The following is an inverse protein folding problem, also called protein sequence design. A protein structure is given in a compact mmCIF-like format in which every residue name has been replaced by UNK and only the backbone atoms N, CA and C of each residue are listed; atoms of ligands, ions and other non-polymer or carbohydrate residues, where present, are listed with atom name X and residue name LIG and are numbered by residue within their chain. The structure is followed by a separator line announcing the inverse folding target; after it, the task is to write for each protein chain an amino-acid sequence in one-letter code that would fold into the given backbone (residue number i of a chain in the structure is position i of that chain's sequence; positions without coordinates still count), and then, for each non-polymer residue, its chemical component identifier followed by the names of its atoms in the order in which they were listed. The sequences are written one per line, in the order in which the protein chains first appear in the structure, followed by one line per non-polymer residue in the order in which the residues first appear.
data_IF_346191855512
#
_entry.id   IF_346191855512
#
_cell.length_a   1.000
_cell.length_b   1.000
_cell.length_c   1.000
_cell.angle_alpha   90.00
_cell.angle_beta   90.00
_cell.angle_gamma   90.00
#
_symmetry.space_group_name_H-M   'P 1'
#
loop_
_entity.id
_entity.type
_entity.pdbx_description
1 polymer ?
#
# COMPACT_ATOMS: atom_id res chain seq x y z
N UNK A 1 22.76 3.15 26.30
CA UNK A 1 22.12 2.98 24.88
C UNK A 1 20.99 3.68 24.71
N UNK A 2 19.70 3.13 24.89
CA UNK A 2 18.49 4.28 24.47
C UNK A 2 18.32 5.44 24.59
N UNK A 3 19.14 6.40 25.60
CA UNK A 3 19.06 7.78 25.99
C UNK A 3 20.46 7.61 24.73
N UNK A 4 21.14 7.07 23.99
CA UNK A 4 22.20 8.12 23.37
C UNK A 4 21.65 7.70 21.80
N UNK A 5 20.86 6.50 21.31
CA UNK A 5 20.06 6.41 20.16
C UNK A 5 18.59 7.96 19.98
N UNK A 6 18.39 7.17 21.09
CA UNK A 6 16.94 8.94 21.06
C UNK A 6 18.06 9.96 20.89
N UNK A 7 18.87 10.60 21.57
CA UNK A 7 19.64 11.48 21.12
C UNK A 7 20.19 11.54 19.45
N UNK A 8 20.57 10.74 18.91
CA UNK A 8 21.05 10.70 17.54
C UNK A 8 19.84 10.62 16.57
N UNK A 9 18.55 10.54 16.81
CA UNK A 9 17.46 10.68 16.55
C UNK A 9 16.66 12.07 16.25
N UNK A 10 17.00 12.78 17.28
CA UNK A 10 16.91 14.01 17.61
C UNK A 10 17.95 14.77 17.12
N UNK A 11 18.95 14.27 16.79
CA UNK A 11 20.32 15.10 15.96
C UNK A 11 19.84 14.99 14.79
N UNK A 12 19.37 13.64 14.03
CA UNK A 12 18.99 13.64 12.50
C UNK A 12 18.05 13.90 12.01
N UNK A 13 17.28 14.08 13.16
CA UNK A 13 15.22 14.62 12.42
C UNK A 13 15.67 16.11 11.61
N UNK A 14 16.28 17.08 12.35
CA UNK A 14 16.10 18.37 11.52
C UNK A 14 17.25 18.51 10.30
N UNK A 15 18.27 17.47 10.33
CA UNK A 15 19.40 17.09 8.86
C UNK A 15 18.57 16.64 8.11
N UNK A 16 17.49 15.29 8.06
CA UNK A 16 17.04 15.06 7.31
C UNK A 16 15.95 16.29 6.67
N UNK A 17 15.01 16.76 7.16
CA UNK A 17 13.73 17.34 7.04
C UNK A 17 14.39 18.82 6.30
N UNK A 18 15.71 19.22 6.65
CA UNK A 18 16.41 20.34 5.92
C UNK A 18 17.42 19.74 4.83
N UNK A 19 17.84 18.51 4.77
CA UNK A 19 18.56 17.92 3.91
C UNK A 19 17.94 17.55 2.32
N UNK A 20 18.77 16.84 1.71
CA UNK A 20 18.29 16.56 0.23
C UNK A 20 17.23 15.46 0.56
N UNK A 21 16.25 15.31 -0.19
CA UNK A 21 15.36 13.90 -0.54
C UNK A 21 16.03 12.96 -1.28
N UNK A 22 16.51 12.84 -1.93
CA UNK A 22 17.52 12.09 -2.78
C UNK A 22 18.57 11.47 -1.79
N UNK A 23 19.08 10.28 -2.63
CA UNK A 23 20.27 9.35 -2.12
C UNK A 23 21.38 10.44 -2.46
N UNK A 24 22.18 10.51 -1.64
CA UNK A 24 24.06 11.37 -1.96
C UNK A 24 24.47 10.51 -2.06
N UNK A 25 24.62 9.17 -1.76
CA UNK A 25 26.01 8.21 -1.49
C UNK A 25 26.67 7.69 -2.57
N UNK A 26 27.67 7.72 -2.20
CA UNK A 26 28.58 6.50 -3.62
C UNK A 26 28.31 5.09 -3.34
N UNK A 27 27.90 4.65 -4.15
CA UNK A 27 27.42 3.20 -4.29
C UNK A 27 28.45 2.19 -4.05
N UNK A 28 29.93 3.10 -4.71
CA UNK A 28 30.83 2.00 -4.89
C UNK A 28 31.91 1.70 -3.81
N UNK A 29 31.81 2.92 -2.80
CA UNK A 29 31.96 3.31 -1.57
C UNK A 29 31.41 2.43 -0.70
N UNK A 30 30.57 2.66 -0.50
CA UNK A 30 29.93 2.13 0.33
C UNK A 30 29.61 0.56 0.04
N UNK A 31 29.75 -0.07 -1.28
CA UNK A 31 30.06 -1.59 -1.54
C UNK A 31 31.13 -1.87 -0.59
N UNK A 32 32.82 -1.15 -1.44
CA UNK A 32 33.60 -1.75 -0.82
C UNK A 32 33.56 -1.45 1.51
N UNK A 33 33.21 -0.58 1.46
CA UNK A 33 33.02 -0.80 3.12
C UNK A 33 32.02 -1.78 3.75
N UNK A 34 31.13 -1.94 3.01
CA UNK A 34 30.46 -3.40 3.04
C UNK A 34 30.96 -4.55 3.21
N UNK A 35 31.97 -4.95 2.23
CA UNK A 35 32.79 -6.04 2.24
C UNK A 35 33.56 -5.97 3.45
N UNK A 36 34.07 -4.65 4.01
CA UNK A 36 34.63 -5.24 5.45
C UNK A 36 33.96 -6.02 6.60
N UNK A 37 32.51 -5.80 6.25
CA UNK A 37 31.80 -7.05 7.74
C UNK A 37 31.88 -8.45 7.14
N UNK A 38 32.69 -8.93 7.44
CA UNK A 38 33.12 -10.03 7.29
C UNK A 38 32.57 -11.10 8.04
N UNK A 39 32.32 -10.49 8.81
CA UNK A 39 31.63 -11.45 10.23
C UNK A 39 32.30 -12.27 11.09
N UNK A 40 33.83 -12.56 10.66
CA UNK A 40 34.68 -13.74 11.36
C UNK A 40 35.29 -12.86 13.00
N UNK A 41 35.43 -11.07 12.98
CA UNK A 41 35.14 -10.85 13.76
C UNK A 41 34.51 -10.14 14.71
N UNK A 42 33.81 -10.36 16.29
CA UNK A 42 32.99 -9.15 16.28
C UNK A 42 33.47 -7.24 16.70
N UNK A 43 32.45 -6.63 15.93
CA UNK A 43 32.86 -5.18 16.00
C UNK A 43 32.41 -4.59 17.57
N UNK A 44 32.76 -3.28 17.65
CA UNK A 44 31.85 -2.58 18.66
C UNK A 44 30.66 -1.91 18.41
N UNK A 45 29.46 -2.31 18.65
CA UNK A 45 28.51 -2.05 18.20
C UNK A 45 28.07 -0.78 18.28
N UNK A 46 28.32 0.05 19.35
CA UNK A 46 28.30 1.79 18.72
C UNK A 46 29.44 2.38 17.52
N UNK A 47 29.96 1.47 16.92
CA UNK A 47 30.55 1.56 15.45
C UNK A 47 29.93 0.95 14.46
N UNK A 48 29.68 -0.42 14.99
CA UNK A 48 28.11 -0.44 13.98
C UNK A 48 27.53 0.37 14.02
N UNK A 49 26.44 0.64 14.61
CA UNK A 49 24.97 2.12 14.86
C UNK A 49 25.47 3.13 14.18
N UNK A 50 26.95 3.46 14.97
CA UNK A 50 26.79 5.01 14.08
C UNK A 50 27.30 4.83 12.58
N UNK A 51 27.67 3.99 12.49
CA UNK A 51 28.05 3.88 11.00
C UNK A 51 26.90 3.38 10.08
N UNK A 52 25.80 2.63 10.72
CA UNK A 52 24.62 2.37 9.92
C UNK A 52 23.62 3.65 9.50
N UNK A 53 23.66 4.37 10.63
CA UNK A 53 22.99 5.86 10.42
C UNK A 53 23.46 6.83 10.17
N UNK A 54 25.08 6.61 9.87
CA UNK A 54 25.59 7.69 8.52
C UNK A 54 25.10 7.03 7.20
N UNK A 55 24.96 5.99 6.90
CA UNK A 55 24.78 4.66 5.76
C UNK A 55 23.10 5.29 5.32
N UNK A 56 22.07 5.29 6.58
CA UNK A 56 20.72 5.55 6.40
C UNK A 56 20.62 6.83 6.03
N UNK A 57 21.71 8.15 6.28
CA UNK A 57 21.16 9.92 6.27
C UNK A 57 21.59 9.79 4.55
N UNK A 58 22.00 8.98 4.18
CA UNK A 58 22.77 9.71 3.00
C UNK A 58 22.19 8.89 1.54
N UNK A 59 22.16 7.23 2.25
CA UNK A 59 21.45 6.29 1.13
C UNK A 59 20.19 5.93 0.95
N UNK A 60 19.24 6.13 1.59
CA UNK A 60 17.85 6.14 1.10
C UNK A 60 17.22 7.48 1.00
N UNK A 61 15.85 7.78 0.31
CA UNK A 61 15.28 8.38 -0.38
C UNK A 61 14.66 8.98 1.11
N UNK A 62 14.68 10.37 1.18
CA UNK A 62 13.94 10.67 2.51
C UNK A 62 12.39 10.77 2.87
N UNK A 63 11.70 9.79 3.07
CA UNK A 63 10.74 9.87 2.90
C UNK A 63 9.98 10.74 4.30
N UNK A 64 10.59 10.84 4.87
CA UNK A 64 10.44 11.48 6.26
C UNK A 64 10.26 13.44 6.05
N UNK A 65 10.95 13.14 4.78
CA UNK A 65 11.10 14.96 4.32
C UNK A 65 10.00 15.46 3.91
N UNK A 66 9.57 16.86 4.29
CA UNK A 66 8.12 17.33 3.69
C UNK A 66 8.12 17.44 2.40
N UNK A 67 8.78 17.67 1.34
CA UNK A 67 9.17 17.65 0.02
C UNK A 67 9.63 16.26 -0.13
N UNK A 68 9.11 15.24 0.03
CA UNK A 68 9.00 13.89 -0.58
C UNK A 68 7.61 13.96 -1.25
N UNK A 69 7.34 13.64 -1.96
CA UNK A 69 6.28 14.22 -2.66
C UNK A 69 6.41 12.73 -4.24
N UNK A 70 6.89 11.80 -3.64
CA UNK A 70 7.19 10.37 -4.77
C UNK A 70 5.86 9.51 -4.56
N UNK A 71 6.63 8.48 -4.09
CA UNK A 71 5.66 7.06 -4.15
C UNK A 71 4.57 7.28 -2.41
N UNK A 72 3.45 6.02 -2.40
CA UNK A 72 1.96 6.60 -1.17
C UNK A 72 3.01 6.43 0.04
N UNK A 73 4.00 6.15 0.50
CA UNK A 73 4.93 5.98 1.64
C UNK A 73 5.44 7.20 2.47
N UNK A 74 4.83 8.18 3.69
CA UNK A 74 5.43 9.06 4.09
C UNK A 74 6.20 8.65 4.96
N UNK A 75 6.94 9.39 5.83
CA UNK A 75 7.12 9.06 6.87
C UNK A 75 6.43 8.55 8.29
N UNK A 76 6.76 7.54 8.70
CA UNK A 76 5.80 7.03 9.93
C UNK A 76 5.77 7.98 10.59
N UNK A 77 4.37 7.81 11.61
CA UNK A 77 3.72 8.54 12.85
C UNK A 77 4.77 8.44 13.72
N UNK A 78 5.03 9.35 14.57
CA UNK A 78 5.82 8.93 16.09
C UNK A 78 5.06 7.93 16.82
N UNK A 79 3.30 8.03 16.62
CA UNK A 79 3.24 6.48 17.78
C UNK A 79 3.49 5.44 17.52
N UNK A 80 3.61 5.21 15.85
CA UNK A 80 3.61 4.03 15.09
C UNK A 80 5.57 3.50 15.02
N UNK A 81 5.62 4.62 15.12
CA UNK A 81 7.43 4.32 15.71
C UNK A 81 8.15 3.72 17.09
N UNK A 82 7.14 4.53 18.17
CA UNK A 82 7.35 3.91 19.49
C UNK A 82 6.23 2.38 19.82
N UNK A 83 5.09 2.36 18.50
CA UNK A 83 4.54 0.91 18.43
C UNK A 83 5.89 -0.09 18.06
N UNK A 84 6.61 0.04 17.08
CA UNK A 84 7.33 -0.70 16.99
C UNK A 84 8.75 -1.28 18.06
N UNK A 85 8.91 0.12 18.47
CA UNK A 85 10.29 -0.28 19.89
C UNK A 85 9.51 -1.01 20.67
N UNK A 86 8.05 -0.97 21.39
CA UNK A 86 7.18 -1.55 22.23
C UNK A 86 7.30 -3.19 21.48
N UNK A 87 6.84 -3.21 20.42
CA UNK A 87 6.99 -4.87 19.86
C UNK A 87 8.23 -5.30 19.91
N UNK A 88 9.61 -4.58 19.22
CA UNK A 88 10.85 -5.52 19.42
C UNK A 88 11.46 -5.49 20.94
N UNK A 89 10.25 -4.48 22.19
CA UNK A 89 11.46 -5.29 23.25
C UNK A 89 10.76 -6.43 23.72
N UNK A 90 9.11 -6.57 23.09
CA UNK A 90 9.03 -7.92 24.27
C UNK A 90 8.82 -8.70 23.15
N UNK A 91 9.18 -8.62 21.52
CA UNK A 91 8.90 -9.75 20.67
C UNK A 91 7.83 -11.02 20.93
N UNK A 92 7.13 -10.40 20.50
CA UNK A 92 5.62 -11.74 20.88
C UNK A 92 5.64 -12.39 19.49
N UNK A 93 5.27 -13.40 19.82
CA UNK A 93 4.94 -14.31 18.32
C UNK A 93 3.33 -14.11 18.16
N UNK A 94 3.14 -14.13 17.12
CA UNK A 94 1.68 -13.89 17.08
C UNK A 94 0.75 -15.41 16.56
N UNK A 95 1.72 -16.52 16.62
CA UNK A 95 0.84 -17.18 15.99
C UNK A 95 -0.53 -17.75 16.22
N UNK A 96 -0.43 -17.76 17.80
CA UNK A 96 -1.65 -17.83 18.36
C UNK A 96 -1.98 -16.90 19.50
N UNK A 97 -3.63 -17.22 19.85
CA UNK A 97 -3.42 -16.41 21.07
C UNK A 97 -3.17 -16.95 22.44
N UNK A 98 -2.98 -18.09 22.76
CA UNK A 98 -2.05 -19.07 23.45
C UNK A 98 -0.59 -18.40 23.81
N UNK A 99 -0.05 -17.95 22.85
CA UNK A 99 1.27 -17.34 23.24
C UNK A 99 1.49 -16.00 22.99
N UNK A 100 0.16 -15.54 22.87
CA UNK A 100 0.28 -13.72 22.78
C UNK A 100 -1.39 -13.22 22.62
N UNK A 101 -1.71 -13.83 23.77
CA UNK A 101 -3.41 -13.36 23.78
C UNK A 101 -3.64 -11.68 23.38
N UNK A 102 -3.12 -11.22 24.09
CA UNK A 102 -3.10 -9.85 23.84
C UNK A 102 -2.30 -9.20 22.65
N UNK A 103 -1.58 -9.38 22.15
CA UNK A 103 -1.10 -9.00 20.72
C UNK A 103 -2.25 -9.58 19.81
N UNK A 104 -3.11 -10.87 19.49
CA UNK A 104 -3.82 -11.02 19.14
C UNK A 104 -5.41 -10.10 18.80
N UNK A 105 -6.28 -10.32 20.48
CA UNK A 105 -6.51 -9.17 20.53
C UNK A 105 -6.84 -7.77 19.96
N UNK A 106 -5.47 -7.21 20.19
CA UNK A 106 -5.18 -5.91 19.58
C UNK A 106 -5.48 -6.07 17.97
N UNK A 107 -4.92 -7.10 17.70
CA UNK A 107 -5.08 -7.35 15.90
C UNK A 107 -6.42 -7.19 15.74
N UNK A 108 -6.85 -7.96 16.23
CA UNK A 108 -8.61 -8.13 15.90
C UNK A 108 -9.79 -7.32 16.22
N UNK A 109 -9.17 -6.00 17.37
CA UNK A 109 -9.78 -4.96 17.64
C UNK A 109 -9.41 -4.11 16.27
N UNK A 110 -8.06 -3.51 15.91
CA UNK A 110 -7.86 -2.82 14.86
C UNK A 110 -8.61 -3.10 13.21
N UNK A 111 -9.16 -4.81 13.10
CA UNK A 111 -9.48 -5.08 12.04
C UNK A 111 -10.67 -4.47 12.31
N UNK A 112 -11.21 -5.41 13.30
CA UNK A 112 -12.78 -5.20 13.08
C UNK A 112 -13.05 -3.55 13.46
N UNK A 113 -12.28 -3.17 13.53
CA UNK A 113 -12.46 -1.02 13.74
C UNK A 113 -12.80 -0.37 12.11
N UNK A 114 -11.84 -0.97 11.44
CA UNK A 114 -11.11 -0.83 9.94
C UNK A 114 -12.20 -1.16 9.21
N UNK A 115 -13.00 -2.69 9.55
CA UNK A 115 -14.44 -3.22 8.65
C UNK A 115 -14.74 -2.45 8.94
N UNK A 116 -15.65 -2.06 10.56
CA UNK A 116 -17.01 -1.52 10.79
C UNK A 116 -16.94 -0.04 9.95
N UNK A 117 -15.53 0.44 10.04
CA UNK A 117 -15.39 2.38 9.35
C UNK A 117 -15.58 1.78 7.64
N UNK A 118 -15.58 0.78 7.33
CA UNK A 118 -15.80 0.18 5.52
C UNK A 118 -17.28 0.14 5.57
N UNK A 119 -17.97 -0.31 6.46
CA UNK A 119 -19.61 -0.50 6.52
C UNK A 119 -19.47 -2.54 6.41
N UNK A 120 -18.60 -3.02 6.44
CA UNK A 120 -18.85 -4.58 6.69
C UNK A 120 -19.55 -5.15 8.52
N UNK A 121 -20.35 -6.00 7.79
CA UNK A 121 -20.76 -6.24 8.80
C UNK A 121 -20.12 -6.69 10.19
N UNK A 122 -20.54 -6.86 11.11
CA UNK A 122 -20.21 -7.08 12.73
C UNK A 122 -19.32 -8.66 12.84
N UNK A 123 -19.43 -9.29 11.91
CA UNK A 123 -18.76 -11.02 11.76
C UNK A 123 -17.67 -10.65 10.87
N UNK A 124 -17.19 -9.36 10.72
CA UNK A 124 -16.25 -9.05 9.52
C UNK A 124 -14.88 -9.03 10.13
N UNK A 125 -14.27 -10.15 9.76
CA UNK A 125 -12.64 -10.46 10.02
C UNK A 125 -11.34 -10.38 9.27
N UNK A 126 -10.19 -10.91 10.06
CA UNK A 126 -9.12 -10.84 8.99
C UNK A 126 -7.88 -10.63 9.97
N UNK A 127 -7.03 -10.44 9.20
CA UNK A 127 -5.23 -10.26 9.83
C UNK A 127 -4.78 -8.96 8.93
N UNK A 128 -3.72 -8.27 9.84
CA UNK A 128 -2.18 -8.35 9.62
C UNK A 128 -1.62 -8.79 8.47
N UNK A 129 -0.55 -8.13 7.42
CA UNK A 129 0.23 -8.61 6.30
C UNK A 129 1.13 -7.92 6.44
N UNK A 130 2.22 -8.11 5.56
CA UNK A 130 3.59 -7.13 5.43
C UNK A 130 3.30 -6.57 4.43
N UNK A 131 2.57 -6.23 3.49
CA UNK A 131 2.03 -5.41 2.28
C UNK A 131 1.06 -6.14 1.66
N UNK A 132 0.59 -5.02 0.85
CA UNK A 132 -0.58 -5.10 0.21
C UNK A 132 -0.82 -6.11 -0.65
N UNK A 133 0.65 -6.73 -1.32
CA UNK A 133 0.67 -8.25 -2.07
C UNK A 133 0.18 -9.15 -1.53
N UNK A 134 0.48 -9.02 -0.03
CA UNK A 134 -0.13 -10.13 0.76
C UNK A 134 -1.31 -10.36 0.87
N UNK A 135 -1.84 -9.31 1.34
CA UNK A 135 -2.95 -9.39 1.71
C UNK A 135 -4.20 -9.55 0.22
N UNK A 136 -3.63 -8.89 -0.85
CA UNK A 136 -4.15 -9.28 -2.19
C UNK A 136 -3.60 -10.90 -2.93
N UNK A 137 -2.72 -11.32 -2.17
CA UNK A 137 -2.79 -13.11 -2.24
C UNK A 137 -4.01 -13.88 -1.64
N UNK A 138 -4.21 -13.31 -0.63
CA UNK A 138 -5.21 -13.90 0.65
C UNK A 138 -6.62 -13.87 -0.15
N UNK A 139 -6.39 -12.74 -0.64
CA UNK A 139 -8.02 -12.18 -1.51
C UNK A 139 -8.25 -13.47 -2.51
N UNK A 140 -6.84 -13.30 -3.59
CA UNK A 140 -7.51 -14.25 -4.65
C UNK A 140 -7.31 -16.12 -3.99
N UNK A 141 -6.49 -16.69 -2.96
CA UNK A 141 -6.59 -18.09 -2.34
C UNK A 141 -8.38 -18.15 -1.84
N UNK A 142 -9.01 -16.85 -1.27
CA UNK A 142 -9.94 -17.08 -0.80
C UNK A 142 -10.88 -17.26 -1.90
N UNK A 143 -10.96 -16.37 -2.57
CA UNK A 143 -11.94 -16.65 -4.33
C UNK A 143 -11.70 -17.75 -4.82
N UNK A 144 -10.67 -18.10 -4.55
CA UNK A 144 -10.14 -19.70 -5.65
C UNK A 144 -11.01 -20.60 -4.62
N UNK A 145 -10.66 -20.63 -3.52
CA UNK A 145 -11.41 -21.72 -3.05
C UNK A 145 -12.74 -21.32 -2.60
N UNK A 146 -13.56 -20.54 -2.93
CA UNK A 146 -14.82 -20.13 -2.88
C UNK A 146 -15.71 -20.55 -3.93
N UNK A 147 -14.76 -20.51 -4.71
CA UNK A 147 -15.36 -21.14 -6.56
C UNK A 147 -15.32 -22.05 -6.32
N UNK A 148 -14.37 -23.13 -5.99
CA UNK A 148 -13.92 -24.41 -5.86
C UNK A 148 -13.92 -25.56 -4.33
N UNK A 149 -14.24 -25.99 -3.70
CA UNK A 149 -14.31 -26.79 -2.65
C UNK A 149 -12.85 -27.59 -2.78
N UNK A 150 -12.67 -28.29 -3.70
CA UNK A 150 -11.15 -29.17 -3.46
C UNK A 150 -10.04 -27.98 -4.61
N UNK A 151 -10.36 -26.47 -4.71
CA UNK A 151 -8.44 -26.02 -4.51
C UNK A 151 -7.71 -26.08 -3.81
N UNK A 152 -8.45 -26.37 -2.91
CA UNK A 152 -7.26 -26.16 -1.52
C UNK A 152 -6.45 -27.60 -1.62
N UNK A 153 -6.99 -28.75 -2.15
CA UNK A 153 -6.59 -30.11 -2.42
C UNK A 153 -5.66 -30.65 -3.57
N UNK A 154 -6.25 -29.76 -4.72
CA UNK A 154 -5.85 -29.82 -5.96
C UNK A 154 -5.64 -29.10 -6.40
N UNK A 155 -5.60 -27.73 -6.36
CA UNK A 155 -4.91 -26.58 -6.97
C UNK A 155 -6.06 -26.56 -8.04
N UNK A 156 -5.50 -25.51 -9.05
CA UNK A 156 -5.96 -25.45 -10.37
C UNK A 156 -6.66 -25.84 -10.62
N UNK A 157 -6.51 -27.62 -10.81
CA UNK A 157 -6.99 -29.01 -11.70
C UNK A 157 -7.72 -29.80 -10.96
N UNK A 158 -8.87 -28.63 -9.96
CA UNK A 158 -10.40 -29.09 -9.88
C UNK A 158 -11.12 -28.47 -10.56
N UNK A 159 -10.65 -27.09 -10.75
CA UNK A 159 -11.14 -26.65 -11.92
C UNK A 159 -11.48 -27.05 -12.95
N UNK A 160 -12.85 -26.78 -13.34
CA UNK A 160 -13.45 -27.62 -14.78
C UNK A 160 -12.12 -26.60 -16.68
N UNK A 161 -12.01 -25.72 -16.24
CA UNK A 161 -11.15 -24.78 -17.44
C UNK A 161 -10.74 -23.47 -16.42
N UNK A 162 -9.84 -23.03 -16.97
CA UNK A 162 -8.65 -21.81 -16.69
C UNK A 162 -9.62 -21.03 -16.11
N UNK A 163 -9.25 -20.82 -14.41
CA UNK A 163 -9.56 -19.67 -13.68
C UNK A 163 -9.03 -18.66 -14.01
N UNK A 164 -10.01 -17.62 -14.17
CA UNK A 164 -9.97 -16.47 -14.21
C UNK A 164 -10.59 -14.88 -13.52
N UNK A 165 -9.59 -14.06 -13.37
CA UNK A 165 -10.11 -12.78 -12.81
C UNK A 165 -9.84 -11.59 -13.04
N UNK A 166 -10.36 -10.66 -13.00
CA UNK A 166 -10.29 -9.45 -13.82
C UNK A 166 -10.42 -8.13 -13.15
N UNK A 167 -9.38 -7.46 -13.60
CA UNK A 167 -9.36 -6.42 -12.77
C UNK A 167 -8.91 -4.40 -14.03
N UNK A 168 -8.55 -3.23 -13.46
CA UNK A 168 -8.18 -2.26 -14.32
C UNK A 168 -6.99 -3.33 -15.08
N UNK A 169 -6.56 -1.95 -15.79
CA UNK A 169 -5.03 -2.12 -16.79
C UNK A 169 -4.13 -0.95 -15.99
N UNK A 170 -4.91 0.22 -14.99
CA UNK A 170 -4.42 0.54 -13.76
C UNK A 170 -4.66 0.36 -12.48
N UNK A 171 -4.47 -1.27 -12.35
CA UNK A 171 -4.29 -2.41 -11.06
C UNK A 171 -3.15 -2.00 -10.88
N UNK A 172 -2.37 -2.17 -9.57
CA UNK A 172 -0.95 -2.88 -8.94
C UNK A 172 -0.56 -3.72 -9.94
N UNK A 173 0.52 -3.80 -10.70
CA UNK A 173 1.31 -4.93 -11.12
C UNK A 173 1.36 -6.00 -10.31
N UNK A 174 1.52 -6.09 -8.87
CA UNK A 174 1.46 -6.99 -8.10
C UNK A 174 0.73 -8.24 -8.23
N UNK A 175 -0.38 -7.85 -8.68
CA UNK A 175 -1.55 -8.91 -9.82
C UNK A 175 -0.30 -10.17 -10.57
N UNK A 176 0.05 -10.16 -10.91
CA UNK A 176 0.86 -10.61 -12.32
C UNK A 176 1.32 -11.94 -11.12
N UNK A 177 2.26 -11.30 -10.17
CA UNK A 177 3.00 -11.67 -9.22
C UNK A 177 1.97 -12.87 -8.28
N UNK A 178 0.96 -11.98 -7.93
CA UNK A 178 0.27 -13.22 -7.30
C UNK A 178 -0.74 -14.38 -8.32
N UNK A 179 -1.03 -13.71 -9.38
CA UNK A 179 -1.27 -15.17 -10.21
C UNK A 179 -0.56 -16.26 -10.19
N UNK A 180 0.89 -15.78 -10.48
CA UNK A 180 1.74 -16.96 -10.83
C UNK A 180 2.27 -17.83 -9.65
N UNK A 181 2.01 -17.21 -8.39
CA UNK A 181 1.97 -17.52 -6.84
C UNK A 181 1.28 -18.64 -6.47
N UNK A 182 -0.23 -18.19 -7.00
CA UNK A 182 -1.26 -18.76 -6.89
C UNK A 182 -1.47 -19.82 -7.40
N UNK A 183 -0.64 -20.34 -8.16
CA UNK A 183 -0.07 -21.46 -9.19
C UNK A 183 -1.12 -21.66 -10.50
N UNK A 184 -1.91 -20.42 -10.31
CA UNK A 184 -3.21 -20.42 -11.97
C UNK A 184 -2.15 -19.61 -13.05
N UNK A 185 -1.10 -19.25 -12.76
CA UNK A 185 -0.64 -18.45 -13.99
C UNK A 185 -0.76 -17.20 -14.42
N UNK A 186 -0.21 -16.07 -14.81
CA UNK A 186 0.08 -14.96 -15.28
C UNK A 186 -1.09 -15.06 -16.12
N UNK A 187 -1.88 -15.41 -17.06
CA UNK A 187 -2.78 -15.73 -17.45
C UNK A 187 -3.80 -15.73 -16.97
N UNK A 188 -4.00 -15.79 -16.10
CA UNK A 188 -5.49 -15.93 -15.34
C UNK A 188 -5.95 -14.50 -14.85
N UNK A 189 -4.84 -13.82 -15.01
CA UNK A 189 -5.33 -12.28 -14.79
C UNK A 189 -5.60 -11.78 -16.04
N UNK A 190 -7.04 -11.38 -16.38
CA UNK A 190 -7.74 -10.52 -17.67
C UNK A 190 -7.20 -8.87 -16.59
N UNK A 191 -6.91 -8.27 -17.92
CA UNK A 191 -6.71 -7.06 -17.90
C UNK A 191 -8.12 -5.81 -18.58
N UNK A 192 -9.31 -4.83 -17.65
CA UNK A 192 -10.27 -4.70 -18.79
C UNK A 192 -9.84 -3.41 -18.62
N UNK A 193 -10.06 -2.71 -19.94
CA UNK A 193 -9.64 -1.05 -20.19
C UNK A 193 -10.36 -0.39 -19.18
N UNK A 194 -9.93 0.54 -19.79
CA UNK A 194 -10.76 1.79 -18.91
C UNK A 194 -11.76 2.62 -19.31
N UNK A 195 -12.70 3.56 -19.27
CA UNK A 195 -13.70 3.95 -19.65
C UNK A 195 -13.15 5.31 -19.59
N UNK A 196 -12.11 5.77 -19.76
CA UNK A 196 -11.53 7.17 -19.59
C UNK A 196 -11.42 7.82 -18.10
N UNK A 197 -10.50 8.38 -18.28
CA UNK A 197 -10.22 8.61 -16.85
C UNK A 197 -9.45 7.94 -15.93
N UNK A 198 -8.99 6.59 -16.35
CA UNK A 198 -8.15 5.41 -15.82
C UNK A 198 -9.00 4.89 -14.89
N UNK A 199 -10.23 4.74 -14.45
CA UNK A 199 -11.31 4.06 -14.28
C UNK A 199 -12.15 2.36 -14.99
N UNK A 200 -11.85 1.42 -14.17
CA UNK A 200 -12.28 -0.07 -14.84
C UNK A 200 -13.82 0.68 -15.68
N UNK A 201 -13.87 -0.10 -16.86
CA UNK A 201 -15.07 0.32 -17.78
C UNK A 201 -15.92 -0.78 -16.96
N UNK A 202 -17.41 -0.85 -16.24
CA UNK A 202 -17.93 -1.71 -16.16
C UNK A 202 -18.97 -2.62 -17.01
N UNK A 203 -18.96 -2.40 -18.58
CA UNK A 203 -19.28 -3.08 -19.83
C UNK A 203 -18.43 -3.55 -20.17
N UNK A 204 -17.02 -3.54 -20.14
CA UNK A 204 -16.50 -3.91 -20.68
C UNK A 204 -15.81 -5.03 -19.85
N UNK A 205 -15.63 -4.75 -18.55
CA UNK A 205 -15.80 -6.11 -17.82
C UNK A 205 -17.11 -7.31 -17.89
N UNK A 206 -18.09 -6.51 -17.99
CA UNK A 206 -19.01 -7.93 -17.97
C UNK A 206 -19.22 -8.83 -19.39
N UNK A 207 -18.88 -7.43 -20.43
CA UNK A 207 -18.28 -8.52 -22.37
C UNK A 207 -17.02 -9.56 -21.47
N UNK A 208 -16.16 -9.11 -20.61
CA UNK A 208 -14.96 -10.62 -21.03
C UNK A 208 -15.01 -11.33 -20.16
N UNK A 209 -15.60 -11.21 -18.87
CA UNK A 209 -16.82 -12.32 -18.23
C UNK A 209 -17.51 -13.23 -19.38
N UNK A 210 -18.55 -12.43 -20.03
CA UNK A 210 -18.89 -13.51 -20.37
C UNK A 210 -17.95 -14.32 -21.38
N UNK A 211 -17.46 -13.59 -22.51
CA UNK A 211 -16.78 -14.21 -23.38
C UNK A 211 -15.84 -15.13 -22.82
N UNK A 212 -15.07 -14.74 -21.63
CA UNK A 212 -14.09 -16.40 -20.95
C UNK A 212 -15.09 -17.05 -20.79
N UNK A 213 -15.74 -17.23 -19.51
CA UNK A 213 -16.92 -18.23 -19.77
C UNK A 213 -17.76 -19.17 -20.98
N UNK A 214 -17.87 -18.36 -21.80
CA UNK A 214 -18.16 -18.99 -23.25
C UNK A 214 -17.10 -19.86 -23.72
N UNK A 215 -15.66 -19.30 -23.60
CA UNK A 215 -14.50 -19.74 -23.97
C UNK A 215 -13.89 -20.83 -23.47
N UNK A 216 -15.13 -21.26 -22.03
CA UNK A 216 -14.94 -22.70 -21.05
C UNK A 216 -13.72 -22.09 -19.98
N UNK A 217 -13.28 -20.89 -19.86
CA UNK A 217 -12.73 -20.56 -18.65
C UNK A 217 -13.45 -20.59 -16.88
N UNK A 218 -13.24 -20.33 -16.34
CA UNK A 218 -14.17 -20.31 -14.73
C UNK A 218 -13.61 -18.49 -14.22
N UNK A 219 -14.53 -17.70 -14.50
CA UNK A 219 -14.35 -16.40 -14.06
C UNK A 219 -14.97 -17.26 -12.32
N UNK A 220 -13.45 -16.22 -11.30
CA UNK A 220 -13.61 -16.87 -9.63
C UNK A 220 -13.63 -15.21 -9.43
N UNK A 221 -13.08 -13.59 -9.44
CA UNK A 221 -12.54 -13.01 -9.10
C UNK A 221 -13.09 -11.26 -9.71
N UNK A 222 -13.35 -10.57 -9.10
CA UNK A 222 -13.98 -9.08 -9.59
C UNK A 222 -12.89 -8.25 -8.80
N UNK A 223 -11.93 -7.70 -9.06
CA UNK A 223 -11.46 -6.75 -8.30
C UNK A 223 -11.47 -5.19 -8.82
N UNK A 224 -11.65 -4.48 -8.31
CA UNK A 224 -11.71 -3.22 -8.34
C UNK A 224 -11.22 -1.90 -7.40
N UNK A 225 -10.15 -1.67 -7.90
CA UNK A 225 -9.13 -0.91 -7.01
C UNK A 225 -9.71 0.84 -6.64
N UNK A 226 -9.13 0.96 -4.96
CA UNK A 226 -9.54 2.50 -4.93
C UNK A 226 -8.39 3.01 -4.52
N UNK A 227 -7.98 3.81 -5.45
CA UNK A 227 -6.67 4.89 -5.33
C UNK A 227 -5.87 3.75 -6.20
N UNK A 228 -5.96 4.09 -7.62
CA UNK A 228 -4.90 3.36 -8.28
C UNK A 228 -3.59 3.90 -8.61
N UNK A 229 -2.47 3.04 -8.38
CA UNK A 229 -0.93 3.21 -8.41
C UNK A 229 -0.65 4.60 -9.42
N UNK A 230 -1.31 4.32 -10.80
CA UNK A 230 -0.93 5.27 -11.58
C UNK A 230 -1.49 7.01 -11.25
N UNK A 231 -2.70 6.91 -11.30
CA UNK A 231 -3.69 8.41 -11.57
C UNK A 231 -4.07 8.56 -9.51
N UNK A 232 -4.35 7.31 -9.00
CA UNK A 232 -5.42 7.80 -7.81
C UNK A 232 -6.72 7.88 -8.25
N UNK A 233 -7.08 6.60 -9.24
CA UNK A 233 -8.46 6.68 -9.52
C UNK A 233 -9.23 5.36 -8.33
N UNK A 234 -10.38 5.97 -8.56
CA UNK A 234 -11.71 4.85 -7.86
C UNK A 234 -12.06 4.42 -9.07
N UNK A 235 -12.13 3.19 -8.97
CA UNK A 235 -13.20 2.60 -9.77
C UNK A 235 -14.24 2.15 -9.47
N UNK A 236 -15.52 2.19 -10.21
CA UNK A 236 -16.77 2.03 -10.11
C UNK A 236 -17.27 1.14 -9.06
N UNK A 237 -17.11 1.41 -8.09
CA UNK A 237 -17.22 0.11 -6.61
C UNK A 237 -18.84 -0.84 -6.92
N UNK A 238 -19.83 -0.04 -6.62
CA UNK A 238 -20.87 -0.09 -6.94
C UNK A 238 -21.20 -1.10 -8.21
N UNK A 239 -20.67 -0.82 -9.79
CA UNK A 239 -21.00 -1.17 -11.12
C UNK A 239 -20.40 -2.45 -10.78
N UNK A 240 -19.01 -2.71 -10.43
CA UNK A 240 -17.96 -3.83 -10.27
C UNK A 240 -19.09 -4.78 -9.38
N UNK A 241 -19.21 -4.28 -8.22
CA UNK A 241 -20.10 -5.25 -7.02
C UNK A 241 -21.55 -5.96 -7.98
N UNK A 242 -21.78 -4.71 -8.45
CA UNK A 242 -23.05 -5.69 -9.30
C UNK A 242 -22.75 -6.87 -10.03
N UNK A 243 -21.92 -6.79 -11.27
CA UNK A 243 -21.19 -7.56 -12.26
C UNK A 243 -20.83 -8.58 -11.34
N UNK A 244 -19.68 -8.44 -10.52
CA UNK A 244 -19.87 -9.84 -9.31
C UNK A 244 -20.58 -10.47 -8.87
N UNK A 245 -21.94 -10.05 -8.39
CA UNK A 245 -23.05 -10.61 -7.85
C UNK A 245 -24.00 -11.50 -8.86
N UNK A 246 -23.96 -10.93 -10.17
CA UNK A 246 -24.84 -11.22 -11.22
C UNK A 246 -23.98 -12.84 -11.67
N UNK A 247 -22.25 -12.37 -11.91
CA UNK A 247 -21.73 -13.54 -12.09
C UNK A 247 -21.37 -14.61 -10.81
N UNK A 248 -21.55 -14.32 -9.90
CA UNK A 248 -21.51 -15.62 -8.42
C UNK A 248 -20.09 -15.32 -8.03
N UNK A 249 -18.95 -14.20 -8.59
CA UNK A 249 -17.71 -13.80 -8.16
C UNK A 249 -17.42 -13.29 -7.17
N UNK A 250 -16.01 -13.72 -6.52
CA UNK A 250 -15.54 -12.65 -4.98
C UNK A 250 -15.36 -11.25 -5.52
N UNK A 251 -15.69 -10.54 -5.13
CA UNK A 251 -15.24 -9.14 -5.20
C UNK A 251 -14.81 -9.07 -4.10
N UNK A 252 -13.15 -8.18 -4.52
CA UNK A 252 -12.21 -7.30 -4.05
C UNK A 252 -12.53 -6.11 -4.06
N UNK A 253 -12.21 -5.35 -3.66
CA UNK A 253 -11.54 -4.06 -3.02
C UNK A 253 -10.10 -3.86 -3.03
N UNK A 254 -8.95 -3.77 -3.86
CA UNK A 254 -7.80 -3.36 -3.33
C UNK A 254 -8.36 -1.78 -3.59
N UNK A 255 -8.09 -0.98 -1.87
CA UNK A 255 -7.98 -0.08 -1.35
C UNK A 255 -6.33 -0.04 -0.73
N UNK A 256 -5.76 -0.79 -0.81
CA UNK A 256 -4.07 -0.45 -0.51
C UNK A 256 -3.77 0.89 -0.22
N UNK A 257 -3.95 1.72 -0.98
CA UNK A 257 -3.79 3.36 -0.87
C UNK A 257 -5.03 3.77 -0.53
N UNK A 258 -6.06 3.81 -1.05
CA UNK A 258 -7.35 5.23 -0.88
C UNK A 258 -8.47 4.34 0.54
N UNK A 259 -7.94 2.99 1.17
CA UNK A 259 -8.95 2.84 2.30
C UNK A 259 -8.61 3.96 3.48
N UNK A 260 -7.32 5.14 3.26
CA UNK A 260 -7.18 5.66 4.50
C UNK A 260 -8.12 6.75 4.22
N UNK A 261 -8.85 6.98 2.91
CA UNK A 261 -10.43 8.18 3.26
C UNK A 261 -11.39 7.39 4.11
N UNK A 262 -11.53 6.61 4.24
CA UNK A 262 -12.26 5.64 5.32
C UNK A 262 -12.42 6.45 6.78
N UNK A 263 -11.00 6.82 7.02
CA UNK A 263 -10.86 7.82 8.27
C UNK A 263 -11.48 9.18 7.84
N UNK A 264 -11.79 10.03 7.09
CA UNK A 264 -11.84 11.50 6.70
C UNK A 264 -13.43 11.38 6.36
N UNK A 265 -14.08 11.97 6.97
CA UNK A 265 -16.01 11.92 6.83
C UNK A 265 -16.21 12.98 5.33
N UNK A 266 -15.22 13.87 5.10
CA UNK A 266 -15.48 14.44 3.82
C UNK A 266 -15.18 13.36 2.50
N UNK A 267 -14.42 12.56 2.79
CA UNK A 267 -13.86 11.41 1.46
C UNK A 267 -14.34 10.29 1.96
N UNK A 268 -15.04 10.06 2.71
CA UNK A 268 -15.48 8.59 3.02
C UNK A 268 -16.35 8.32 1.84
N UNK A 269 -17.26 8.88 1.44
CA UNK A 269 -18.43 8.65 0.63
C UNK A 269 -17.88 8.64 -1.04
N UNK A 270 -16.61 9.03 -1.60
CA UNK A 270 -15.55 8.45 -2.48
C UNK A 270 -15.70 6.85 -2.74
N UNK A 271 -15.96 5.90 -1.66
CA UNK A 271 -15.54 4.62 -1.44
C UNK A 271 -17.05 4.07 -1.28
N UNK A 272 -18.17 4.56 -1.82
CA UNK A 272 -19.52 3.85 -1.48
C UNK A 272 -19.32 2.81 -2.37
N UNK A 273 -19.84 1.87 -1.78
CA UNK A 273 -19.92 0.62 -2.00
C UNK A 273 -18.53 -0.75 -2.28
N UNK A 274 -18.13 -0.17 -1.27
CA UNK A 274 -17.14 -0.65 -0.65
C UNK A 274 -17.57 -2.01 0.44
N UNK A 275 -18.70 -1.32 0.74
CA UNK A 275 -19.25 -2.15 1.96
C UNK A 275 -20.05 -3.55 1.10
N UNK A 276 -19.60 -3.19 0.31
CA UNK A 276 -20.28 -4.74 -0.90
C UNK A 276 -19.13 -5.93 -1.29
N UNK A 277 -17.84 -5.46 -0.85
CA UNK A 277 -16.85 -6.35 -0.61
C UNK A 277 -16.97 -7.87 0.03
N UNK A 278 -16.91 -8.92 -0.70
CA UNK A 278 -16.62 -9.50 -0.29
C UNK A 278 -14.96 -9.98 1.06
N UNK A 279 -13.56 -9.08 0.42
CA UNK A 279 -12.74 -8.43 1.18
C UNK A 279 -11.89 -7.26 0.67
N UNK A 280 -11.44 -6.79 1.43
CA UNK A 280 -10.65 -5.35 1.06
C UNK A 280 -9.29 -5.26 1.79
N UNK A 281 -8.64 -4.69 0.60
CA UNK A 281 -7.04 -4.68 1.06
C UNK A 281 -7.03 -3.43 1.85
N UNK A 282 -6.16 -3.27 2.75
CA UNK A 282 -5.70 -1.71 2.93
C UNK A 282 -4.33 -1.53 3.51
N UNK A 283 -3.34 -0.78 3.25
CA UNK A 283 -2.04 -0.44 3.62
C UNK A 283 -1.94 0.45 4.79
N UNK A 284 -1.73 0.63 5.84
CA UNK A 284 -1.56 1.11 6.78
C UNK A 284 -0.22 1.90 6.83
N UNK A 285 0.54 1.24 6.30
CA UNK A 285 2.20 1.96 6.24
C UNK A 285 1.86 3.07 5.12
N UNK A 286 1.28 3.20 4.15
CA UNK A 286 0.68 4.00 3.31
C UNK A 286 0.41 5.47 3.61
N UNK A 287 -1.24 5.58 3.59
CA UNK A 287 -1.32 6.84 3.99
C UNK A 287 -1.98 7.03 4.85
N UNK A 288 -1.86 6.23 5.88
CA UNK A 288 -2.34 6.06 7.62
C UNK A 288 -1.13 6.12 7.95
N UNK A 289 0.00 6.57 7.57
CA UNK A 289 1.55 7.00 8.07
C UNK A 289 1.82 5.80 8.88
N UNK A 290 1.63 4.56 8.90
CA UNK A 290 2.12 3.80 10.13
C UNK A 290 3.59 3.65 9.43
N UNK A 291 4.75 2.53 10.54
CA UNK A 291 6.70 1.91 9.83
C UNK A 291 5.81 0.80 8.96
N UNK A 292 6.68 1.03 7.82
CA UNK A 292 6.35 -0.38 6.17
C UNK A 292 6.24 -1.14 6.91
N UNK A 293 5.69 -2.15 6.49
CA UNK A 293 5.11 -3.52 6.46
C UNK A 293 4.02 -3.67 7.51
N UNK A 294 3.18 -2.72 7.48
CA UNK A 294 1.78 -2.89 7.65
C UNK A 294 0.28 -2.70 6.79
N UNK A 295 -0.13 -3.87 6.85
CA UNK A 295 -0.87 -4.04 5.51
C UNK A 295 -2.74 -4.60 6.59
N UNK A 296 -3.70 -4.54 5.81
CA UNK A 296 -4.25 -5.69 6.60
C UNK A 296 -5.43 -6.32 5.14
N UNK A 297 -5.57 -7.01 5.34
CA UNK A 297 -6.73 -8.40 4.59
C UNK A 297 -7.97 -8.07 5.61
N UNK A 298 -9.03 -7.93 5.09
CA UNK A 298 -9.85 -8.22 6.03
C UNK A 298 -11.26 -8.38 5.41
N UNK A 299 -12.15 -9.16 5.85
CA UNK A 299 -13.02 -10.18 4.66
C UNK A 299 -14.45 -10.27 5.53
N UNK A 300 -15.72 -10.19 4.93
CA UNK A 300 -17.18 -11.11 5.84
C UNK A 300 -17.04 -12.18 5.67
N UNK A 301 -16.06 -12.93 5.06
CA UNK A 301 -16.14 -14.33 5.10
C UNK A 301 -15.05 -15.03 5.88
N UNK A 302 -15.41 -14.72 7.66
CA UNK A 302 -14.10 -15.35 8.41
C UNK A 302 -13.99 -16.92 8.50
N UNK A 303 -15.16 -18.10 7.97
CA UNK A 303 -15.14 -19.14 8.58
C UNK A 303 -14.12 -19.64 6.67
N UNK A 304 -14.41 -19.09 6.00
CA UNK A 304 -13.39 -19.33 4.60
C UNK A 304 -11.83 -19.07 4.87
N UNK A 305 -11.42 -17.72 5.40
CA UNK A 305 -9.97 -18.10 6.27
C UNK A 305 -9.73 -19.78 6.89
N UNK A 306 -10.33 -20.12 7.99
CA UNK A 306 -9.70 -20.98 8.12
C UNK A 306 -10.04 -22.54 7.29
N UNK A 307 -11.01 -21.89 6.17
CA UNK A 307 -11.08 -23.42 5.31
C UNK A 307 -9.45 -23.19 4.68
N UNK A 308 -9.01 -21.88 3.92
CA UNK A 308 -8.17 -21.58 2.75
C UNK A 308 -7.03 -22.02 3.59
N UNK A 309 -6.49 -21.93 4.74
CA UNK A 309 -5.32 -21.88 5.25
C UNK A 309 -5.21 -23.05 6.36
N UNK A 310 -6.07 -23.60 6.75
CA UNK A 310 -5.80 -24.16 7.71
C UNK A 310 -5.23 -25.83 7.86
N UNK A 311 -4.32 -25.60 8.85
CA UNK A 311 -3.08 -26.81 8.54
C UNK A 311 -3.14 -27.55 9.74
N UNK A 312 -3.91 -28.88 9.95
CA UNK A 312 -3.46 -29.96 11.23
C UNK A 312 -2.29 -29.77 11.59
N UNK A 313 -2.20 -29.76 12.95
CA UNK A 313 -0.60 -29.87 13.17
C UNK A 313 -1.02 -30.74 15.43
N UNK A 314 0.18 -32.00 14.97
CA UNK A 314 0.26 -33.01 16.41
C UNK A 314 0.81 -32.09 17.47
N UNK A 315 1.89 -31.14 16.98
CA UNK A 315 2.40 -30.13 17.69
C UNK A 315 1.84 -28.80 18.32
N UNK A 316 0.69 -28.85 18.32
CA UNK A 316 -0.01 -27.58 18.47
C UNK A 316 -1.03 -27.92 19.19
N UNK A 317 -0.85 -26.78 20.52
CA UNK A 317 -2.16 -27.60 21.67
C UNK A 317 -3.65 -27.48 21.02
N UNK A 318 -4.32 -28.51 21.57
CA UNK A 318 -5.64 -28.68 20.88
C UNK A 318 -6.50 -27.69 21.43
N UNK A 319 -6.71 -26.73 22.32
CA UNK A 319 -7.12 -26.06 22.75
C UNK A 319 -7.50 -24.60 22.31
N UNK A 320 -6.54 -24.69 21.02
CA UNK A 320 -6.81 -23.29 19.91
C UNK A 320 -8.20 -22.85 19.32
N UNK A 321 -7.93 -21.48 19.85
CA UNK A 321 -9.16 -20.91 19.12
C UNK A 321 -9.22 -20.46 17.45
N UNK A 322 -10.41 -20.80 16.89
CA UNK A 322 -10.63 -20.93 15.71
C UNK A 322 -10.19 -19.82 14.92
N UNK A 323 -9.82 -18.72 15.74
CA UNK A 323 -9.65 -17.21 15.35
C UNK A 323 -7.65 -16.63 14.92
N UNK A 324 -7.48 -18.02 15.68
CA UNK A 324 -5.60 -17.99 15.69
C UNK A 324 -5.20 -17.39 14.48
N UNK A 325 -4.19 -16.65 14.24
CA UNK A 325 -3.30 -16.17 13.05
C UNK A 325 -3.06 -17.12 12.59
N UNK A 326 -2.40 -18.22 12.77
CA UNK A 326 -1.36 -19.05 11.97
C UNK A 326 -3.02 -20.23 11.08
N UNK A 327 -4.32 -20.15 11.55
CA UNK A 327 -5.03 -20.72 10.66
C UNK A 327 -5.67 -20.12 9.69
N UNK A 328 -5.29 -18.74 9.93
CA UNK A 328 -6.32 -17.63 9.14
C UNK A 328 -5.37 -16.71 8.24
N UNK A 329 -4.40 -17.06 8.22
CA UNK A 329 -3.65 -16.14 7.04
C UNK A 329 -2.12 -17.88 6.69
N UNK A 330 -1.40 -17.19 5.56
CA UNK A 330 -0.04 -17.38 5.26
C UNK A 330 1.15 -18.16 5.89
N UNK A 331 1.28 -16.70 7.10
CA UNK A 331 1.70 -16.38 8.09
C UNK A 331 1.83 -17.58 9.15
N UNK A 332 2.95 -17.72 9.76
CA UNK A 332 3.11 -19.25 11.06
C UNK A 332 3.36 -17.97 11.78
N UNK A 333 4.77 -18.05 11.56
CA UNK A 333 5.27 -17.30 12.52
C UNK A 333 5.25 -15.18 12.26
N UNK A 334 4.83 -14.54 13.33
CA UNK A 334 4.24 -13.10 13.13
C UNK A 334 4.55 -12.33 13.70
N UNK A 335 5.18 -11.16 13.43
CA UNK A 335 5.51 -9.72 13.81
C UNK A 335 3.85 -9.32 14.53
N UNK A 336 3.86 -8.54 15.67
CA UNK A 336 3.30 -7.91 15.63
C UNK A 336 3.04 -6.43 14.81
N UNK A 337 2.41 -6.45 14.05
CA UNK A 337 2.49 -5.52 13.20
C UNK A 337 1.14 -4.68 13.22
N UNK A 338 0.04 -4.85 13.65
CA UNK A 338 -1.47 -4.25 13.85
C UNK A 338 -1.01 -3.07 15.57
N UNK A 339 -0.04 -3.70 16.36
CA UNK A 339 0.72 -2.20 17.32
C UNK A 339 0.50 -0.75 16.48
N UNK A 340 1.28 -1.00 15.61
CA UNK A 340 1.52 0.55 15.31
C UNK A 340 -0.10 1.20 14.31
N UNK A 341 -1.00 0.45 14.16
CA UNK A 341 -2.06 1.26 13.61
C UNK A 341 -2.83 1.30 15.06
N UNK A 342 -2.98 0.56 15.98
CA UNK A 342 -3.81 1.08 17.65
C UNK A 342 -2.67 1.80 17.48
N UNK A 343 -1.68 2.07 17.62
CA UNK A 343 -1.03 3.24 18.40
C UNK A 343 -1.42 4.46 17.63
N UNK A 344 -1.22 4.63 16.43
CA UNK A 344 -2.11 5.47 15.53
C UNK A 344 -3.69 6.26 16.04
N UNK A 345 -4.27 5.05 15.63
CA UNK A 345 -5.67 4.96 15.93
C UNK A 345 -5.74 5.36 17.16
N UNK A 346 -5.27 4.94 18.39
CA UNK A 346 -5.89 5.24 19.52
C UNK A 346 -5.51 6.41 20.10
N UNK A 347 -4.18 7.04 19.28
CA UNK A 347 -3.79 8.54 19.73
C UNK A 347 -4.11 9.37 19.00
N UNK A 348 -4.79 9.46 18.07
CA UNK A 348 -5.21 10.61 16.78
C UNK A 348 -6.87 10.50 16.88
N UNK A 349 -7.25 9.56 17.01
CA UNK A 349 -8.77 9.36 16.78
C UNK A 349 -8.80 9.15 15.11
N UNK A 350 -10.11 8.65 14.75
CA UNK A 350 -11.06 9.03 13.45
C UNK A 350 -10.62 10.38 12.73
N UNK A 351 -11.08 11.13 13.57
CA UNK A 351 -10.61 12.64 13.67
C UNK A 351 -9.08 12.96 13.22
N UNK A 352 -8.26 12.88 14.03
CA UNK A 352 -6.73 13.23 13.29
C UNK A 352 -6.22 12.34 12.30
N UNK A 353 -7.01 11.41 12.22
CA UNK A 353 -6.07 10.54 10.59
C UNK A 353 -7.08 11.11 10.06
N UNK A 354 -8.47 11.10 9.82
CA UNK A 354 -9.06 11.95 8.68
C UNK A 354 -8.47 13.60 8.75
N UNK A 355 -8.29 14.39 9.32
CA UNK A 355 -7.94 15.97 9.28
C UNK A 355 -6.11 15.74 8.58
N UNK A 356 -5.50 14.75 8.97
CA UNK A 356 -4.06 14.32 8.18
C UNK A 356 -4.63 13.92 6.39
N UNK A 357 -5.34 13.21 6.68
CA UNK A 357 -6.11 12.66 5.08
C UNK A 357 -6.27 14.06 3.82
N UNK A 358 -6.78 14.56 4.61
CA UNK A 358 -8.08 16.12 4.01
C UNK A 358 -7.10 17.00 4.13
N UNK A 359 -5.65 16.81 4.86
CA UNK A 359 -4.57 18.40 4.38
C UNK A 359 -4.34 17.34 3.05
N UNK A 360 -3.69 16.11 3.22
CA UNK A 360 -2.51 15.71 2.31
C UNK A 360 -3.37 16.27 0.28
N UNK A 361 -4.80 16.01 0.55
CA UNK A 361 -5.58 16.38 -0.88
C UNK A 361 -5.56 17.95 -0.95
N UNK A 362 -6.01 18.63 -0.07
CA UNK A 362 -5.69 19.82 0.09
C UNK A 362 -3.98 20.41 -0.29
N UNK A 363 -3.04 19.94 0.19
CA UNK A 363 -1.82 20.13 -0.24
C UNK A 363 -1.72 20.03 -2.20
N UNK A 364 -2.58 18.49 -2.26
CA UNK A 364 -2.51 18.60 -3.91
C UNK A 364 -3.05 19.26 -4.65
N UNK A 365 -4.29 20.10 -4.20
CA UNK A 365 -4.80 21.30 -4.65
C UNK A 365 -4.13 22.19 -4.99
N UNK A 366 -3.35 22.62 -3.98
CA UNK A 366 -2.47 23.83 -3.90
C UNK A 366 -1.33 23.82 -5.37
N UNK A 367 -0.75 22.35 -5.10
CA UNK A 367 0.51 21.92 -6.02
C UNK A 367 -0.48 21.78 -7.28
N UNK A 368 -1.88 21.53 -7.64
CA UNK A 368 -2.38 21.63 -8.81
C UNK A 368 -2.39 23.13 -9.32
N UNK A 369 -2.89 23.95 -8.56
CA UNK A 369 -3.59 25.68 -8.60
C UNK A 369 -2.05 26.27 -9.02
N UNK A 370 -0.59 26.26 -8.80
CA UNK A 370 0.39 26.18 -8.90
C UNK A 370 1.02 26.15 -10.31
N UNK A 371 0.44 24.71 -10.38
CA UNK A 371 1.71 24.13 -11.72
C UNK A 371 0.48 24.83 -12.90
N UNK A 372 -0.56 24.90 -13.08
CA UNK A 372 -1.39 25.16 -13.83
C UNK A 372 -1.22 26.68 -14.36
N UNK A 373 -1.42 27.11 -13.27
CA UNK A 373 -0.93 29.18 -13.49
C UNK A 373 0.57 28.83 -13.86
N UNK A 374 0.85 28.22 -14.12
CA UNK A 374 2.89 27.69 -14.86
C UNK A 374 2.76 27.52 -16.15
N UNK A 375 1.21 26.83 -16.45
CA UNK A 375 0.90 26.34 -17.85
C UNK A 375 0.94 24.74 -18.30
N UNK A 376 1.02 24.41 -16.94
CA UNK A 376 1.17 23.06 -16.55
C UNK A 376 -0.55 22.31 -17.09
N UNK A 377 -0.49 21.14 -17.71
CA UNK A 377 -1.96 20.07 -18.15
C UNK A 377 -2.17 19.23 -16.96
N UNK A 378 -3.27 19.59 -16.05
CA UNK A 378 -3.39 18.31 -15.32
C UNK A 378 -3.75 17.16 -15.91
N UNK A 379 -3.41 15.81 -16.17
CA UNK A 379 -3.72 14.67 -16.56
C UNK A 379 -4.77 13.78 -15.74
N UNK A 380 -5.25 13.42 -14.63
CA UNK A 380 -5.67 12.86 -13.93
C UNK A 380 -7.01 14.13 -13.39
N UNK A 381 -8.28 13.13 -12.93
CA UNK A 381 -9.04 13.85 -12.04
C UNK A 381 -9.42 13.28 -10.54
N UNK A 382 -8.12 13.10 -10.37
CA UNK A 382 -8.38 11.90 -8.62
C UNK A 382 -8.92 12.92 -7.72
N UNK A 383 -9.81 12.03 -7.11
CA UNK A 383 -10.24 12.80 -5.76
C UNK A 383 -9.38 12.75 -4.44
N UNK A 384 -8.39 12.06 -4.48
CA UNK A 384 -7.53 11.56 -3.55
C UNK A 384 -6.17 12.10 -3.80
N UNK A 385 -5.53 12.25 -3.07
CA UNK A 385 -4.20 13.14 -2.94
C UNK A 385 -3.00 12.54 -3.96
N UNK A 386 -3.79 11.99 -5.40
CA UNK A 386 -2.22 11.97 -6.29
C UNK A 386 -3.10 12.99 -7.17
N UNK A 387 -2.00 13.75 -8.00
CA UNK A 387 -2.03 14.86 -9.20
C UNK A 387 -0.89 14.24 -9.90
N UNK A 388 -1.00 14.31 -11.48
CA UNK A 388 -0.68 13.93 -12.87
C UNK A 388 -0.67 14.70 -13.57
N UNK A 389 0.46 15.42 -13.79
CA UNK A 389 0.57 16.64 -14.75
C UNK A 389 1.34 16.42 -16.13
N UNK A 390 1.41 16.85 -16.99
CA UNK A 390 1.75 17.28 -18.51
C UNK A 390 3.17 18.58 -18.02
N UNK A 391 4.68 18.78 -18.08
CA UNK A 391 4.60 19.62 -18.87
C UNK A 391 4.12 20.46 -19.36
N UNK A 392 4.46 22.06 -19.31
CA UNK A 392 4.75 22.90 -21.19
C UNK A 392 6.07 22.31 -21.64
N UNK A 393 6.20 22.36 -23.08
CA UNK A 393 6.80 21.96 -23.85
C UNK A 393 7.61 21.98 -23.75
N UNK A 394 8.65 23.79 -23.67
CA UNK A 394 9.92 24.08 -22.95
C UNK A 394 10.61 23.41 -22.21
N UNK A 395 9.94 22.82 -21.49
CA UNK A 395 10.55 22.01 -20.12
C UNK A 395 11.37 20.64 -20.29
N UNK A 396 10.78 20.15 -21.86
CA UNK A 396 11.18 19.18 -22.30
C UNK A 396 10.44 17.78 -21.89
N UNK A 397 11.17 16.31 -21.98
CA UNK A 397 10.60 15.21 -22.00
C UNK A 397 10.39 14.68 -20.01
N UNK A 398 9.15 14.25 -19.75
CA UNK A 398 9.26 13.85 -18.14
C UNK A 398 10.34 13.34 -17.17
N UNK A 399 10.26 12.04 -18.17
CA UNK A 399 11.62 11.27 -17.59
C UNK A 399 12.88 12.53 -17.37
N UNK A 400 13.23 12.75 -18.02
CA UNK A 400 14.34 14.16 -18.20
C UNK A 400 13.92 15.01 -17.29
N UNK A 401 13.03 15.85 -17.02
CA UNK A 401 12.49 16.75 -16.47
C UNK A 401 12.37 16.11 -14.79
N UNK A 402 12.10 14.57 -14.72
CA UNK A 402 12.04 14.21 -13.14
C UNK A 402 12.95 13.72 -12.63
N UNK A 403 14.28 13.25 -13.40
CA UNK A 403 15.54 12.98 -13.17
C UNK A 403 16.75 14.20 -12.62
N UNK A 404 16.62 15.42 -13.14
CA UNK A 404 16.88 16.36 -12.73
C UNK A 404 16.68 16.62 -11.70
N UNK A 405 14.81 16.92 -11.32
CA UNK A 405 14.32 17.26 -10.20
C UNK A 405 14.70 16.66 -8.86
N UNK A 406 14.71 15.15 -9.19
CA UNK A 406 15.52 14.36 -7.98
C UNK A 406 17.36 14.43 -7.94
N UNK A 407 17.66 14.76 -9.20
CA UNK A 407 18.72 15.00 -8.69
C UNK A 407 19.69 16.34 -8.21
N UNK A 408 18.40 17.32 -8.31
CA UNK A 408 18.81 18.24 -7.90
C UNK A 408 18.56 18.19 -6.27
N UNK A 409 18.00 17.20 -5.43
CA UNK A 409 17.94 16.62 -4.09
C UNK A 409 16.98 17.49 -3.73
N UNK A 410 16.58 18.51 -4.68
CA UNK A 410 15.31 19.55 -3.58
C UNK A 410 13.55 19.39 -3.11
N UNK A 411 13.60 18.39 -3.83
CA UNK A 411 12.32 17.31 -3.84
C UNK A 411 11.95 16.04 -4.90
N UNK A 412 11.30 15.44 -4.16
CA UNK A 412 11.36 14.28 -4.87
C UNK A 412 9.60 13.79 -5.58
N UNK A 413 9.96 13.44 -6.76
CA UNK A 413 8.63 13.06 -7.79
C UNK A 413 8.83 12.09 -8.46
N UNK A 414 8.00 11.38 -8.96
CA UNK A 414 7.83 10.07 -9.52
C UNK A 414 7.70 10.70 -11.71
N UNK A 415 8.07 9.29 -12.38
CA UNK A 415 7.23 9.61 -13.59
C UNK A 415 6.45 8.48 -13.80
N UNK A 416 5.24 8.50 -14.15
CA UNK A 416 4.54 7.33 -14.83
C UNK A 416 4.13 7.92 -15.83
N UNK A 417 3.09 6.51 -16.41
CA UNK A 417 1.83 6.90 -17.75
C UNK A 417 0.76 6.57 -17.24
N UNK A 418 -0.28 7.75 -17.48
CA UNK A 418 -1.16 8.06 -17.08
C UNK A 418 -1.96 7.78 -18.56
N UNK A 419 -2.92 7.18 -18.88
CA UNK A 419 -3.73 6.85 -19.86
C UNK A 419 -2.58 6.84 -21.52
N UNK A 420 -1.68 6.30 -21.54
CA UNK A 420 -0.82 6.26 -22.79
C UNK A 420 -0.05 7.54 -22.84
N UNK A 421 -0.36 9.17 -21.68
CA UNK A 421 0.65 9.90 -21.47
C UNK A 421 1.93 9.97 -20.62
N UNK A 422 3.23 9.99 -20.64
CA UNK A 422 3.99 10.40 -19.89
C UNK A 422 3.59 11.27 -18.38
N UNK A 423 3.64 11.39 -17.57
CA UNK A 423 3.20 12.44 -16.89
C UNK A 423 4.44 12.53 -15.51
N UNK A 424 4.20 13.53 -15.01
CA UNK A 424 5.06 13.81 -13.73
C UNK A 424 3.54 13.45 -12.74
N UNK A 425 3.98 12.78 -11.77
CA UNK A 425 3.30 11.91 -10.77
C UNK A 425 3.71 12.73 -9.37
N UNK A 426 2.13 13.44 -8.93
CA UNK A 426 2.96 13.80 -7.40
C UNK A 426 2.11 13.19 -6.68
N UNK A 427 2.42 12.95 -5.71
CA UNK A 427 1.92 12.36 -4.12
C UNK A 427 2.16 12.99 -2.74
N UNK A 428 0.83 13.62 -2.28
CA UNK A 428 1.19 14.27 -1.09
C UNK A 428 0.90 13.50 0.17
N UNK A 429 1.79 12.82 0.88
CA UNK A 429 1.16 11.82 1.98
C UNK A 429 1.70 12.55 3.33
N UNK A 430 2.53 13.34 3.43
CA UNK A 430 3.95 13.94 4.34
C UNK A 430 2.69 15.02 4.93
N UNK A 431 2.23 15.02 6.67
CA UNK A 431 1.43 15.73 7.09
C UNK A 431 1.90 16.92 7.24
N UNK A 432 2.87 17.32 7.62
CA UNK A 432 3.93 18.41 7.83
C UNK A 432 4.16 19.14 6.69
N UNK A 433 4.14 18.97 5.45
CA UNK A 433 4.28 19.69 3.93
C UNK A 433 3.45 21.16 3.85
N UNK A 434 4.55 21.99 4.08
CA UNK A 434 4.26 23.41 3.96
C UNK A 434 4.23 24.10 3.05
N UNK A 435 3.61 25.38 2.98
CA UNK A 435 3.50 26.20 1.91
C UNK A 435 5.26 26.70 1.12
N UNK A 436 6.17 26.52 1.75
CA UNK A 436 7.31 26.71 1.93
C UNK A 436 7.76 25.76 1.17
N UNK A 437 7.22 24.28 1.36
CA UNK A 437 7.66 23.23 0.60
C UNK A 437 7.37 22.68 -1.23
N UNK A 438 5.92 23.43 -0.94
CA UNK A 438 4.96 23.52 -2.12
C UNK A 438 5.79 24.48 -2.64
N UNK A 439 6.02 25.65 -2.43
CA UNK A 439 6.54 26.87 -3.35
C UNK A 439 8.42 26.16 -3.78
N UNK A 440 8.75 25.06 -3.08
CA UNK A 440 10.32 24.66 -3.30
C UNK A 440 9.99 23.42 -4.48
N UNK A 441 8.88 22.39 -4.39
CA UNK A 441 9.08 21.65 -5.36
C UNK A 441 7.95 22.05 -6.54
N UNK A 442 7.09 23.01 -6.58
CA UNK A 442 6.88 23.69 -8.24
C UNK A 442 8.38 24.86 -8.31
N UNK A 443 9.13 25.39 -7.85
CA UNK A 443 10.49 26.06 -8.40
C UNK A 443 11.51 24.86 -8.63
N UNK A 444 11.16 23.57 -8.32
CA UNK A 444 11.88 22.52 -8.59
C UNK A 444 11.67 22.00 -9.83
N UNK A 445 10.73 22.39 -10.34
CA UNK A 445 9.31 21.70 -11.69
C UNK A 445 9.93 22.82 -12.97
N UNK A 446 9.98 24.03 -12.51
CA UNK A 446 10.33 25.26 -13.52
C UNK A 446 11.68 25.42 -13.69
N UNK A 447 12.15 24.38 -13.40
CA UNK A 447 14.28 25.07 -13.61
C UNK A 447 14.17 24.69 -14.94
N UNK A 448 14.75 25.81 -15.83
CA UNK A 448 15.08 25.89 -16.93
C UNK A 448 15.90 24.55 -17.94
N UNK A 449 15.96 24.19 -18.86
CA UNK A 449 16.80 23.26 -19.56
C UNK A 449 18.09 23.79 -19.64
N UNK A 450 19.10 24.47 -18.44
CA UNK A 450 20.44 24.92 -18.69
C UNK A 450 21.31 24.05 -18.49
N UNK A 451 21.95 23.53 -19.71
CA UNK A 451 23.45 22.87 -19.31
C UNK A 451 23.22 21.49 -20.18
N UNK A 452 23.98 20.78 -20.83
CA UNK A 452 23.73 19.69 -21.66
C UNK A 452 24.65 18.80 -20.37
N UNK A 453 24.20 17.23 -19.42
CA UNK A 453 24.92 16.41 -19.04
C UNK A 453 26.21 16.29 -19.17
#
# INVERSE_FOLDING_TARGET
MDAWLSRAFADLAPLIQAGPVAPTIDMDAFRTQLRGFDFERPLAFEGVLQWTLQQMQHGIVQMSNPRYFGLFNPGAAFPAQCADRVAAFFNPQLASSASSPVPVEIESHVIRAMAHRAGLGPDATGHFATGGSEANYTALILALTAAHPGFASDGARAFSGPPKFYTSRECHIAWLKIAHQAGIGRSALRLIDTAGHGRLDPEALARAIAADRAGGAVPVMVVATAGTPGGGMIDPLHGCADIARAGKLWFHVDAAWGGAALAAERLRPLLDGIERADSITIDAHKWLATTMGCAMFITSHGALLSEAFHASTSFMPSSLAASDPYLNSVQWSRRFLGLRLFFVLATAGWEGIGAHVERSVAVVARVRDALVARGWTVANDSPLAVLDVVPPAALGEVRTLVRRVVAAGRAWVAPTNFEGRDVVRICATHGETSESDIAALVASLDLPMTGRP
#
